data_IF_965367291458
#
_entry.id   IF_965367291458
#
_cell.length_a   1.000
_cell.length_b   1.000
_cell.length_c   1.000
_cell.angle_alpha   90.00
_cell.angle_beta   90.00
_cell.angle_gamma   90.00
#
_symmetry.space_group_name_H-M   'P 1'
#
loop_
_entity.id
_entity.type
_entity.pdbx_description
1 polymer ?
#
# COMPACT_ATOMS: atom_id res chain seq x y z
N UNK A 1 -1.31 -3.79 13.67
CA UNK A 1 -1.74 -4.17 12.16
C UNK A 1 -2.48 -5.60 12.73
N UNK A 2 -3.65 -6.12 12.45
CA UNK A 2 -4.31 -7.12 12.85
C UNK A 2 -3.90 -8.48 11.63
N UNK A 3 -4.22 -9.75 11.58
CA UNK A 3 -3.77 -10.42 10.94
C UNK A 3 -4.89 -10.35 9.74
N UNK A 4 -6.15 -9.63 9.28
CA UNK A 4 -6.69 -9.74 8.20
C UNK A 4 -6.06 -8.57 7.29
N UNK A 5 -6.25 -7.12 8.13
CA UNK A 5 -5.23 -6.05 7.41
C UNK A 5 -3.66 -6.80 6.66
N UNK A 6 -3.08 -7.57 7.43
CA UNK A 6 -2.02 -8.16 6.64
C UNK A 6 -1.60 -8.96 5.51
N UNK A 7 -3.09 -9.46 5.57
CA UNK A 7 -3.61 -10.84 4.38
C UNK A 7 -4.55 -10.09 3.23
N UNK A 8 -4.90 -8.53 3.52
CA UNK A 8 -5.04 -7.88 2.68
C UNK A 8 -4.23 -6.71 1.41
N UNK A 9 -3.08 -6.53 2.47
CA UNK A 9 -2.06 -6.04 2.02
C UNK A 9 -0.95 -6.99 1.28
N UNK A 10 -1.31 -8.44 1.69
CA UNK A 10 -0.08 -8.81 1.13
C UNK A 10 -0.81 -10.24 -0.37
N UNK A 11 -2.08 -9.89 -0.30
CA UNK A 11 -2.86 -9.50 -1.30
C UNK A 11 -2.51 -8.52 -2.99
N UNK A 12 -2.73 -7.58 -2.18
CA UNK A 12 -2.90 -6.83 -3.21
C UNK A 12 -1.22 -6.20 -3.76
N UNK A 13 -0.17 -6.37 -2.97
CA UNK A 13 1.26 -6.57 -3.01
C UNK A 13 1.42 -7.79 -4.15
N UNK A 14 0.64 -8.79 -4.02
CA UNK A 14 1.42 -10.22 -4.63
C UNK A 14 0.81 -10.05 -6.32
N UNK A 15 -0.69 -9.15 -6.57
CA UNK A 15 -1.15 -9.52 -7.70
C UNK A 15 -0.15 -7.97 -7.98
N UNK A 16 0.02 -6.73 -7.72
CA UNK A 16 0.82 -6.07 -7.89
C UNK A 16 1.85 -6.10 -8.60
N UNK A 17 3.02 -6.84 -8.33
CA UNK A 17 4.50 -6.85 -8.31
C UNK A 17 4.32 -8.18 -9.47
N UNK A 18 3.35 -8.81 -9.46
CA UNK A 18 3.35 -10.27 -10.69
C UNK A 18 2.68 -9.50 -11.98
N UNK A 19 1.56 -8.79 -11.93
CA UNK A 19 0.71 -8.24 -12.87
C UNK A 19 1.06 -7.20 -13.38
N UNK A 20 1.69 -5.64 -12.45
CA UNK A 20 2.16 -4.61 -12.11
C UNK A 20 0.65 -3.43 -12.04
N UNK A 21 -0.67 -4.16 -11.97
CA UNK A 21 -2.27 -3.58 -11.60
C UNK A 21 -2.05 -3.20 -10.61
N UNK A 22 -2.90 -2.02 -9.74
CA UNK A 22 -2.91 -1.51 -8.92
C UNK A 22 -4.28 -1.31 -8.42
N UNK A 23 -4.44 -2.64 -8.77
CA UNK A 23 -6.35 -3.22 -8.39
C UNK A 23 -6.60 -4.24 -7.70
N UNK A 24 -8.06 -3.98 -6.65
CA UNK A 24 -8.21 -5.14 -6.51
C UNK A 24 -9.96 -5.00 -6.13
N UNK A 25 -10.52 -6.51 -5.59
CA UNK A 25 -11.98 -6.68 -5.87
C UNK A 25 -12.97 -6.36 -4.85
N UNK A 26 -11.98 -5.93 -3.75
CA UNK A 26 -12.45 -5.73 -2.15
C UNK A 26 -12.32 -4.30 -1.80
N UNK A 27 -11.03 -3.96 -2.03
CA UNK A 27 -10.31 -2.98 -1.41
C UNK A 27 -9.63 -1.61 -2.50
N UNK A 28 -9.86 -0.43 -2.05
CA UNK A 28 -9.25 0.57 -2.86
C UNK A 28 -7.26 0.27 -3.12
N UNK A 29 -7.32 0.43 -4.35
CA UNK A 29 -5.77 0.83 -4.60
C UNK A 29 -4.89 2.36 -4.93
N UNK A 30 -4.38 2.63 -4.01
CA UNK A 30 -3.99 3.93 -4.20
C UNK A 30 -2.37 3.76 -4.78
N UNK A 31 -1.28 3.96 -5.65
CA UNK A 31 -0.32 4.14 -5.76
C UNK A 31 0.58 5.66 -5.81
N UNK A 32 0.93 5.66 -4.75
CA UNK A 32 1.70 6.92 -4.30
C UNK A 32 3.10 6.66 -5.73
N UNK A 33 3.81 8.34 -5.39
CA UNK A 33 5.26 8.28 -6.14
C UNK A 33 6.13 7.32 -5.74
N UNK A 34 6.93 6.89 -6.31
CA UNK A 34 8.48 5.87 -6.11
C UNK A 34 8.77 6.47 -5.30
N UNK A 35 9.43 5.36 -3.94
CA UNK A 35 9.75 5.67 -2.79
C UNK A 35 9.40 6.53 -1.87
N UNK A 36 8.16 6.85 -1.84
CA UNK A 36 7.24 7.74 -0.71
C UNK A 36 7.02 6.24 0.42
N UNK A 37 7.27 6.73 1.96
CA UNK A 37 7.07 6.08 2.80
C UNK A 37 6.08 6.26 3.48
N UNK A 38 5.19 7.07 3.65
CA UNK A 38 4.50 8.01 3.74
C UNK A 38 3.39 8.44 2.96
N UNK A 39 2.23 8.60 3.82
CA UNK A 39 1.24 9.36 2.81
C UNK A 39 0.07 9.87 4.02
N UNK A 40 -0.28 11.32 3.55
CA UNK A 40 -1.36 11.96 4.45
C UNK A 40 -2.56 11.72 4.13
N UNK A 41 -3.28 11.11 4.90
CA UNK A 41 -5.02 10.55 4.72
C UNK A 41 -5.47 12.16 5.26
N UNK A 42 -6.45 12.54 4.29
CA UNK A 42 -7.26 13.49 4.70
C UNK A 42 -8.78 12.90 4.80
N UNK A 43 -9.48 13.84 5.66
CA UNK A 43 -10.61 13.39 6.04
C UNK A 43 -11.38 14.87 6.73
N UNK A 44 -11.98 15.37 5.67
CA UNK A 44 -12.67 16.87 6.19
C UNK A 44 -11.18 17.62 6.31
N UNK A 45 -11.19 18.15 7.67
CA UNK A 45 -10.34 19.12 8.21
C UNK A 45 -9.19 18.44 9.16
N UNK A 46 -9.59 17.19 9.07
CA UNK A 46 -8.73 16.47 9.99
C UNK A 46 -7.88 15.25 8.87
N UNK A 47 -6.39 15.31 9.02
CA UNK A 47 -5.55 14.31 8.54
C UNK A 47 -4.32 13.56 9.43
N UNK A 48 -4.22 12.35 8.99
CA UNK A 48 -3.65 11.24 9.66
C UNK A 48 -2.49 11.18 8.67
N UNK A 49 -0.90 11.10 9.71
CA UNK A 49 -0.22 10.22 8.56
C UNK A 49 -0.10 8.65 8.63
N UNK A 50 -0.02 8.05 7.72
CA UNK A 50 -0.06 6.99 7.28
C UNK A 50 1.45 6.24 6.63
N UNK A 51 2.07 5.42 7.75
CA UNK A 51 3.33 5.11 7.45
C UNK A 51 3.37 3.45 6.75
N UNK A 52 4.35 3.58 5.74
CA UNK A 52 4.51 2.10 4.99
C UNK A 52 4.98 1.49 5.47
N UNK A 53 5.20 0.17 5.60
CA UNK A 53 5.59 -1.04 5.79
C UNK A 53 6.26 -1.85 4.48
N UNK A 54 7.43 -1.99 4.59
CA UNK A 54 8.47 -2.71 3.81
C UNK A 54 8.07 -3.97 3.46
N UNK A 55 7.78 -4.21 1.71
CA UNK A 55 7.56 -5.81 1.71
C UNK A 55 8.34 -6.40 0.82
N UNK A 56 8.84 -7.34 0.37
CA UNK A 56 9.81 -7.81 -0.37
C UNK A 56 9.21 -9.00 -0.72
N UNK A 57 9.10 -9.23 -2.40
CA UNK A 57 8.70 -10.28 -2.86
C UNK A 57 9.17 -10.18 -4.61
N UNK A 58 9.58 -11.19 -5.18
CA UNK A 58 10.28 -11.77 -6.06
C UNK A 58 11.06 -10.38 -6.75
N UNK A 59 11.51 -10.24 -5.65
CA UNK A 59 13.32 -9.39 -5.59
C UNK A 59 12.86 -7.60 -6.06
N UNK A 60 11.55 -7.82 -5.71
CA UNK A 60 10.93 -6.32 -5.91
C UNK A 60 10.74 -6.36 -4.41
N UNK A 61 11.33 -4.91 -3.55
CA UNK A 61 10.39 -3.99 -2.67
C UNK A 61 9.43 -2.99 -3.00
N UNK A 62 8.21 -3.28 -2.35
CA UNK A 62 7.18 -2.51 -1.90
C UNK A 62 6.99 -1.98 -0.71
N UNK A 63 6.65 -0.58 -0.78
CA UNK A 63 6.04 0.04 0.34
C UNK A 63 4.90 -0.31 0.30
N UNK A 64 4.16 -0.81 1.68
CA UNK A 64 2.71 -0.60 1.68
C UNK A 64 1.98 -0.61 2.91
N UNK A 65 0.64 0.21 2.74
CA UNK A 65 -0.07 -0.29 4.20
C UNK A 65 -1.43 0.31 3.97
N UNK A 66 -2.52 -0.41 4.74
CA UNK A 66 -3.27 -0.73 4.76
C UNK A 66 -4.40 0.41 5.49
N UNK A 67 -5.47 1.19 5.01
CA UNK A 67 -6.03 1.83 5.95
C UNK A 67 -7.45 1.76 6.26
N UNK A 68 -7.61 0.73 7.51
CA UNK A 68 -8.64 0.34 7.73
C UNK A 68 -10.18 1.80 7.55
N UNK A 69 -9.51 3.20 7.67
CA UNK A 69 -10.85 4.33 7.61
C UNK A 69 -10.99 4.10 6.19
N UNK A 70 -10.53 4.31 5.54
CA UNK A 70 -10.98 4.71 3.91
C UNK A 70 -10.78 3.13 2.95
N UNK A 71 -10.82 2.20 3.23
CA UNK A 71 -10.83 0.49 2.93
C UNK A 71 -9.85 0.93 1.83
N UNK A 72 -8.17 1.33 1.87
CA UNK A 72 -7.15 2.06 1.17
C UNK A 72 -5.98 1.24 1.13
N UNK A 73 -5.74 0.27 0.60
CA UNK A 73 -4.27 0.48 0.39
C UNK A 73 -3.31 0.89 -0.17
N UNK A 74 -2.43 1.74 -0.10
CA UNK A 74 -1.51 2.29 -0.99
C UNK A 74 0.14 1.50 -1.04
N UNK A 75 0.11 2.17 -1.57
CA UNK A 75 1.32 1.30 -2.56
C UNK A 75 2.51 2.26 -3.45
N UNK A 76 3.67 2.25 -3.11
CA UNK A 76 4.65 2.97 -2.92
C UNK A 76 5.88 1.84 -3.80
N UNK A 77 6.44 1.95 -5.12
CA UNK A 77 7.90 1.16 -5.19
C UNK A 77 8.50 1.47 -5.09
N UNK A 78 9.42 0.76 -4.55
CA UNK A 78 11.47 1.21 -3.55
C UNK A 78 12.20 1.17 -4.89
N UNK A 79 12.70 2.19 -5.69
CA UNK A 79 13.65 2.31 -6.93
C UNK A 79 14.71 2.43 -5.88
N UNK A 80 16.02 1.31 -6.34
CA UNK A 80 17.24 1.56 -5.94
C UNK A 80 17.75 2.14 -7.01
N UNK A 81 18.18 3.39 -7.29
CA UNK A 81 19.08 3.69 -8.01
C UNK A 81 20.70 2.98 -7.70
#
# INVERSE_FOLDING_TARGET
MSSEEKQIIHRVVENFVRTGNATDEQVKVTCLPVNKTSFVEQTGNDGRTILLDEYKLDGKVIWASYSARSGTVYLSLKSTH
#
